data_IF_023976173710
#
_entry.id   IF_023976173710
#
_cell.length_a   1.000
_cell.length_b   1.000
_cell.length_c   1.000
_cell.angle_alpha   90.00
_cell.angle_beta   90.00
_cell.angle_gamma   90.00
#
_symmetry.space_group_name_H-M   'P 1'
#
loop_
_entity.id
_entity.type
_entity.pdbx_description
1 polymer ?
#
# COMPACT_ATOMS: atom_id res chain seq x y z
N UNK A 1 -15.35 1.85 -9.06
CA UNK A 1 -13.64 2.36 -9.04
C UNK A 1 -13.58 3.15 -7.90
N UNK A 2 -12.51 3.53 -6.86
CA UNK A 2 -12.48 4.34 -6.42
C UNK A 2 -10.85 4.63 -6.49
N UNK A 3 -10.97 6.31 -6.39
CA UNK A 3 -9.62 6.74 -6.44
C UNK A 3 -9.82 8.16 -5.19
N UNK A 4 -8.63 7.58 -4.48
CA UNK A 4 -8.24 8.37 -3.63
C UNK A 4 -6.81 9.33 -3.63
N UNK A 5 -6.54 10.30 -3.24
CA UNK A 5 -5.56 11.59 -3.28
C UNK A 5 -5.51 11.58 -2.14
N UNK A 6 -3.88 12.85 -2.16
CA UNK A 6 -2.90 13.34 -1.13
C UNK A 6 -4.32 13.90 -0.16
N UNK A 7 -5.49 14.49 -0.48
CA UNK A 7 -6.44 15.12 0.31
C UNK A 7 -7.29 14.36 1.20
N UNK A 8 -7.32 12.98 0.86
CA UNK A 8 -7.98 11.58 2.03
C UNK A 8 -7.16 11.28 2.63
N UNK A 9 -5.85 11.41 2.87
CA UNK A 9 -4.67 11.29 3.80
C UNK A 9 -4.75 11.49 4.88
N UNK A 10 -4.11 11.12 6.46
CA UNK A 10 -4.75 11.99 7.19
C UNK A 10 -3.13 13.22 7.17
N UNK A 11 -3.35 14.53 7.68
CA UNK A 11 -2.41 14.93 7.37
C UNK A 11 -1.68 15.33 9.15
N UNK A 12 -0.18 14.53 9.61
CA UNK A 12 -0.13 15.32 11.00
C UNK A 12 1.58 15.49 10.59
N UNK A 13 1.92 16.51 11.19
CA UNK A 13 3.28 17.03 10.82
C UNK A 13 3.87 17.64 9.56
N UNK A 14 3.36 17.81 8.63
CA UNK A 14 3.80 17.57 7.56
C UNK A 14 3.77 16.77 6.40
N UNK A 15 3.65 15.28 7.70
CA UNK A 15 3.44 13.82 6.60
C UNK A 15 2.20 13.55 6.49
N UNK A 16 1.93 12.70 5.22
CA UNK A 16 0.60 11.84 4.77
C UNK A 16 0.67 10.72 5.17
N UNK A 17 -0.47 10.37 6.12
CA UNK A 17 -0.68 9.07 6.14
C UNK A 17 -1.52 8.71 6.16
N UNK A 18 -1.92 7.19 5.27
CA UNK A 18 -2.91 6.70 4.29
C UNK A 18 -3.30 5.40 5.24
N UNK A 19 -4.52 6.28 6.15
CA UNK A 19 -4.98 5.56 7.41
C UNK A 19 -5.70 4.59 6.65
N UNK A 20 -5.84 3.43 6.32
CA UNK A 20 -6.54 2.54 6.13
C UNK A 20 -7.82 2.23 6.80
N UNK A 21 -8.55 2.46 8.43
CA UNK A 21 -9.52 2.56 8.53
C UNK A 21 -10.83 3.02 8.13
N UNK A 22 -9.92 4.02 7.26
CA UNK A 22 -11.04 5.30 6.82
C UNK A 22 -11.70 4.82 5.53
N UNK A 23 -10.83 3.82 4.88
CA UNK A 23 -11.29 2.95 3.45
C UNK A 23 -13.03 1.71 3.30
N UNK A 24 -13.43 2.23 5.25
CA UNK A 24 -14.68 1.28 5.42
C UNK A 24 -14.53 -0.32 5.28
N UNK A 25 -13.44 -0.77 4.99
CA UNK A 25 -13.31 -2.36 4.70
C UNK A 25 -12.24 -3.06 5.84
N UNK A 26 -12.96 -4.13 5.89
CA UNK A 26 -12.17 -4.97 7.00
C UNK A 26 -10.54 -5.02 6.65
N UNK A 27 -9.89 -4.71 7.40
CA UNK A 27 -8.49 -4.46 7.86
C UNK A 27 -8.14 -6.25 7.31
N UNK A 28 -8.57 -7.27 7.83
CA UNK A 28 -7.57 -8.09 7.90
C UNK A 28 -7.89 -9.00 6.56
N UNK A 29 -8.79 -8.15 6.07
CA UNK A 29 -8.78 -8.90 4.32
C UNK A 29 -8.34 -7.48 3.57
N UNK A 30 -7.50 -6.53 3.99
CA UNK A 30 -6.68 -5.14 3.29
C UNK A 30 -5.26 -5.11 3.29
N UNK A 31 -4.84 -5.23 2.23
CA UNK A 31 -3.43 -4.77 2.05
C UNK A 31 -3.36 -3.96 1.16
N UNK A 32 -2.38 -2.89 1.71
CA UNK A 32 -1.27 -2.00 0.88
C UNK A 32 0.20 -2.04 0.20
N UNK A 33 -0.06 -1.83 -0.45
CA UNK A 33 1.26 -1.72 -1.90
C UNK A 33 2.19 -0.67 -1.56
N UNK A 34 3.04 -0.41 -1.37
CA UNK A 34 3.99 0.79 -1.56
C UNK A 34 5.44 0.96 -1.17
N UNK A 35 6.16 1.48 -1.70
CA UNK A 35 7.59 1.64 -1.49
C UNK A 35 8.27 2.21 0.05
N UNK A 36 6.98 2.74 0.60
CA UNK A 36 7.34 3.32 2.11
C UNK A 36 6.32 2.84 3.30
N UNK A 37 6.93 2.26 4.48
CA UNK A 37 6.27 1.91 5.70
C UNK A 37 6.01 3.14 6.48
N UNK A 38 6.52 4.36 6.35
CA UNK A 38 6.23 5.47 6.88
C UNK A 38 4.53 5.73 6.26
N UNK A 39 3.95 5.36 5.16
CA UNK A 39 3.16 5.60 4.88
C UNK A 39 1.33 4.94 5.61
N UNK A 40 2.27 4.09 5.95
CA UNK A 40 1.05 3.24 7.09
C UNK A 40 1.42 3.12 8.47
N UNK A 41 1.98 4.32 9.52
CA UNK A 41 2.38 3.90 10.77
C UNK A 41 1.43 3.12 11.86
N UNK A 42 -0.42 2.80 11.45
CA UNK A 42 -0.96 2.26 12.57
C UNK A 42 -1.52 0.73 11.83
N UNK A 43 -0.99 0.43 10.74
CA UNK A 43 -1.31 -0.26 9.71
C UNK A 43 -0.11 -1.18 8.87
N UNK A 44 1.23 -0.95 9.85
CA UNK A 44 2.18 -1.62 9.00
C UNK A 44 2.12 -3.12 8.80
N UNK A 45 0.97 -3.99 9.81
CA UNK A 45 0.85 -5.28 9.49
C UNK A 45 0.20 -5.77 7.85
N UNK A 46 -0.52 -4.64 8.11
CA UNK A 46 -1.09 -4.83 6.15
C UNK A 46 -0.15 -4.48 5.16
N UNK A 47 1.20 -3.80 5.40
CA UNK A 47 2.00 -3.40 4.10
C UNK A 47 3.23 -4.06 3.22
N UNK A 48 2.65 -4.20 2.60
CA UNK A 48 3.57 -5.34 1.51
C UNK A 48 4.24 -3.74 0.64
N UNK A 49 5.62 -3.97 0.88
CA UNK A 49 6.77 -3.31 0.72
C UNK A 49 7.24 -3.86 -1.22
N UNK A 50 7.53 -2.40 -1.83
CA UNK A 50 7.42 -2.39 -3.59
C UNK A 50 8.74 -1.79 -3.52
N UNK A 51 9.73 -2.04 -4.10
CA UNK A 51 10.97 -1.24 -4.61
C UNK A 51 10.49 -0.11 -5.12
N UNK A 52 11.17 1.38 -5.13
CA UNK A 52 10.60 1.91 -5.94
C UNK A 52 11.40 1.63 -7.52
N UNK A 53 10.71 2.08 -8.18
CA UNK A 53 11.02 2.16 -9.86
C UNK A 53 11.87 2.67 -10.32
N UNK A 54 12.83 2.21 -10.78
CA UNK A 54 14.12 3.20 -10.96
C UNK A 54 13.90 3.81 -12.51
N UNK A 55 13.00 3.01 -13.35
CA UNK A 55 13.05 3.14 -15.14
C UNK A 55 13.62 2.00 -15.75
N UNK A 56 13.92 1.35 -15.07
CA UNK A 56 14.70 -0.94 -15.64
C UNK A 56 13.24 -0.94 -16.41
N UNK A 57 13.25 -1.10 -17.94
CA UNK A 57 12.44 -1.78 -18.54
C UNK A 57 12.32 -3.11 -18.38
N UNK A 58 13.24 -3.63 -17.70
CA UNK A 58 13.25 -5.12 -17.38
C UNK A 58 12.76 -5.40 -16.11
N UNK A 59 12.25 -4.54 -15.62
CA UNK A 59 11.70 -4.57 -14.18
C UNK A 59 11.10 -5.43 -13.89
N UNK A 60 10.41 -7.00 -13.12
CA UNK A 60 9.49 -7.40 -13.06
C UNK A 60 9.02 -7.82 -11.50
N UNK A 61 9.46 -6.28 -10.99
CA UNK A 61 8.81 -6.60 -9.39
C UNK A 61 7.72 -6.64 -9.02
N UNK A 62 6.70 -6.17 -10.06
CA UNK A 62 5.17 -6.36 -10.06
C UNK A 62 4.74 -7.60 -9.98
N UNK A 63 5.43 -8.36 -11.30
CA UNK A 63 4.87 -9.44 -11.69
C UNK A 63 5.25 -10.89 -10.58
N UNK A 64 6.22 -10.20 -9.44
CA UNK A 64 7.07 -11.64 -8.45
C UNK A 64 5.55 -11.39 -7.09
N UNK A 65 4.94 -9.89 -7.15
CA UNK A 65 3.56 -10.29 -6.42
C UNK A 65 2.57 -11.24 -6.82
N UNK A 66 2.56 -11.28 -7.82
CA UNK A 66 1.28 -12.05 -8.41
C UNK A 66 1.28 -13.07 -7.31
N UNK A 67 2.04 -14.05 -7.05
CA UNK A 67 1.77 -15.02 -6.79
C UNK A 67 1.74 -15.18 -5.40
N UNK A 68 2.03 -13.98 -4.10
CA UNK A 68 2.27 -13.27 -3.14
C UNK A 68 0.52 -12.88 -2.74
N UNK A 69 0.27 -11.77 -3.59
CA UNK A 69 -1.43 -11.28 -3.71
C UNK A 69 -2.73 -13.26 -4.17
N UNK A 70 -1.61 -13.60 -4.84
CA UNK A 70 -3.04 -14.86 -5.29
C UNK A 70 -2.92 -15.64 -4.21
N UNK A 71 -1.90 -16.01 -3.07
CA UNK A 71 -2.13 -16.53 -1.90
C UNK A 71 -3.21 -16.05 -0.94
N UNK A 72 -2.38 -14.54 -0.37
CA UNK A 72 -3.37 -13.49 0.05
C UNK A 72 -4.75 -13.34 -0.11
N UNK A 73 -5.45 -14.06 -1.53
CA UNK A 73 -6.54 -13.40 -1.97
C UNK A 73 -7.42 -14.77 -1.80
N UNK A 74 -7.11 -15.83 -1.14
CA UNK A 74 -7.83 -17.34 -0.91
C UNK A 74 -8.50 -17.15 0.42
#
# INVERSE_FOLDING_TARGET
>A
RHCLSQSDCVCSQGCYWKDLTRLGRDLAKTVALDHTMQGFPAQAANWISVPPWSGDPEDEELLSLIPVLGQLGQ
#
